data_IF_215530865531
#
_entry.id   IF_215530865531
#
_cell.length_a   1.000
_cell.length_b   1.000
_cell.length_c   1.000
_cell.angle_alpha   90.00
_cell.angle_beta   90.00
_cell.angle_gamma   90.00
#
_symmetry.space_group_name_H-M   'P 1'
#
loop_
_entity.id
_entity.type
_entity.pdbx_description
1 polymer ?
#
# COMPACT_ATOMS: atom_id res chain seq x y z
N UNK A 1 59.58 -59.05 32.83
CA UNK A 1 58.63 -58.21 31.90
C UNK A 1 57.34 -57.87 32.05
N UNK A 2 57.05 -56.90 33.36
CA UNK A 2 55.45 -57.18 33.41
C UNK A 2 54.80 -56.34 32.75
N UNK A 3 54.44 -56.19 31.84
CA UNK A 3 53.76 -55.40 30.84
C UNK A 3 52.16 -54.60 31.91
N UNK A 4 52.34 -54.19 31.96
CA UNK A 4 51.31 -52.99 32.82
C UNK A 4 50.18 -52.78 31.69
N UNK A 5 49.33 -53.64 32.25
CA UNK A 5 47.96 -53.65 31.41
C UNK A 5 46.95 -52.41 31.83
N UNK A 6 46.76 -51.53 32.69
CA UNK A 6 45.93 -50.57 32.80
C UNK A 6 46.23 -48.56 32.38
N UNK A 7 46.72 -48.94 31.21
CA UNK A 7 46.73 -47.89 30.34
C UNK A 7 45.96 -47.46 29.20
N UNK A 8 44.93 -49.10 28.98
CA UNK A 8 44.41 -48.74 27.98
C UNK A 8 42.72 -49.10 28.51
N UNK A 9 42.38 -48.93 29.37
CA UNK A 9 41.01 -48.51 29.79
C UNK A 9 40.30 -47.11 30.19
N UNK A 10 41.50 -46.12 29.46
CA UNK A 10 40.74 -44.79 30.06
C UNK A 10 40.89 -43.87 28.49
N UNK A 11 40.64 -44.80 27.39
CA UNK A 11 40.50 -43.63 25.94
C UNK A 11 39.32 -44.11 25.29
N UNK A 12 38.06 -44.76 25.93
CA UNK A 12 36.54 -45.23 25.27
C UNK A 12 36.01 -44.64 25.75
N UNK A 13 36.10 -43.61 26.96
CA UNK A 13 34.94 -42.92 27.64
C UNK A 13 34.37 -41.42 27.03
N UNK A 14 34.81 -40.38 26.00
CA UNK A 14 34.75 -39.21 25.56
C UNK A 14 34.39 -39.34 24.02
N UNK A 15 33.23 -40.14 23.80
CA UNK A 15 32.24 -39.85 21.85
C UNK A 15 30.76 -39.88 22.44
N UNK A 16 30.52 -39.51 23.36
CA UNK A 16 28.81 -39.42 23.70
C UNK A 16 28.75 -38.22 24.22
N UNK A 17 28.11 -37.15 23.28
CA UNK A 17 27.64 -35.87 24.20
C UNK A 17 27.55 -34.78 22.90
N UNK A 18 27.94 -34.48 21.65
CA UNK A 18 27.35 -33.61 20.99
C UNK A 18 26.29 -34.05 19.49
N UNK A 19 25.17 -34.66 20.43
CA UNK A 19 23.91 -34.41 19.40
C UNK A 19 23.84 -33.22 20.12
N UNK A 20 23.88 -31.92 19.55
CA UNK A 20 23.61 -30.50 18.78
C UNK A 20 22.32 -30.59 19.26
N UNK A 21 21.41 -30.53 19.65
CA UNK A 21 20.01 -29.52 19.06
C UNK A 21 20.07 -29.03 17.93
N UNK A 22 19.62 -29.82 17.10
CA UNK A 22 19.17 -28.70 15.47
C UNK A 22 17.63 -28.27 16.04
N UNK A 23 17.97 -27.37 17.11
CA UNK A 23 17.18 -26.16 16.90
C UNK A 23 16.86 -25.62 15.69
N UNK A 24 15.61 -25.69 14.57
CA UNK A 24 15.45 -24.56 13.30
C UNK A 24 15.38 -23.17 14.31
N UNK A 25 16.52 -22.61 14.42
CA UNK A 25 15.92 -20.88 14.73
C UNK A 25 14.93 -20.48 13.50
N UNK A 26 13.80 -20.05 13.35
CA UNK A 26 13.22 -19.08 12.59
C UNK A 26 14.00 -18.47 12.10
N UNK A 27 14.53 -18.57 11.17
CA UNK A 27 15.30 -17.84 10.23
C UNK A 27 14.98 -16.11 9.96
N UNK A 28 15.32 -15.19 10.36
CA UNK A 28 14.57 -13.87 11.06
C UNK A 28 14.12 -13.28 9.60
N UNK A 29 13.06 -13.24 9.63
CA UNK A 29 12.30 -12.28 8.37
C UNK A 29 13.03 -11.27 7.95
N UNK A 30 13.01 -11.27 6.74
CA UNK A 30 14.24 -9.58 6.44
C UNK A 30 13.17 -8.53 6.52
N UNK A 31 13.45 -7.23 7.02
CA UNK A 31 12.82 -6.14 7.14
C UNK A 31 12.12 -5.25 5.97
N UNK A 32 10.77 -4.94 5.91
CA UNK A 32 10.11 -4.69 4.64
C UNK A 32 10.85 -3.33 4.32
N UNK A 33 10.71 -3.55 2.97
CA UNK A 33 11.42 -2.22 1.96
C UNK A 33 10.19 -1.33 2.29
N UNK A 34 10.56 0.31 1.91
CA UNK A 34 9.92 1.01 2.27
C UNK A 34 8.77 1.68 1.22
N UNK A 35 9.24 0.64 -0.21
CA UNK A 35 8.17 0.32 -1.06
C UNK A 35 7.18 -0.44 -0.33
N UNK A 36 7.48 -1.79 0.18
CA UNK A 36 6.54 -3.09 0.55
C UNK A 36 5.53 -2.21 1.27
N UNK A 37 6.24 -1.20 2.84
CA UNK A 37 5.14 -0.81 4.29
C UNK A 37 4.23 0.51 3.35
N UNK A 38 4.67 1.38 2.14
CA UNK A 38 3.94 2.09 1.39
C UNK A 38 2.84 0.90 0.83
N UNK A 39 3.31 0.24 0.06
CA UNK A 39 2.10 -0.73 -0.76
C UNK A 39 1.37 -1.30 -0.17
N UNK A 40 1.67 -1.78 1.26
CA UNK A 40 0.73 -2.05 2.49
C UNK A 40 -0.29 -1.27 3.09
N UNK A 41 0.24 0.23 3.31
CA UNK A 41 -0.02 1.04 3.71
C UNK A 41 -1.58 1.20 2.83
N UNK A 42 -1.48 1.15 1.74
CA UNK A 42 -2.65 1.46 0.27
C UNK A 42 -3.40 0.21 -0.06
N UNK A 43 -3.10 -0.97 0.15
CA UNK A 43 -3.69 -2.42 -0.08
C UNK A 43 -3.98 -3.01 0.89
N UNK A 44 -3.78 -2.96 2.46
CA UNK A 44 -3.47 -4.09 2.98
C UNK A 44 -3.02 -5.15 3.14
N UNK A 45 -3.43 -6.33 3.19
CA UNK A 45 -2.78 -7.98 2.42
C UNK A 45 -2.66 -8.10 1.29
N UNK A 46 -3.32 -7.17 0.57
CA UNK A 46 -2.77 -7.18 -1.01
C UNK A 46 -4.57 -6.00 -1.91
N UNK A 47 -5.99 -6.34 -1.11
CA UNK A 47 -6.91 -5.40 -1.65
C UNK A 47 -7.15 -4.70 -0.69
N UNK A 48 -7.62 -3.46 -1.00
CA UNK A 48 -7.92 -2.55 0.43
C UNK A 48 -9.28 -1.67 -0.25
N UNK A 49 -10.48 -0.97 -0.11
CA UNK A 49 -11.36 -0.71 -0.38
C UNK A 49 -11.23 0.81 0.63
N UNK A 50 -11.35 2.43 0.10
CA UNK A 50 -11.22 3.65 0.53
C UNK A 50 -12.86 3.85 0.10
N UNK A 51 -13.20 4.44 1.32
CA UNK A 51 -14.54 4.97 0.76
C UNK A 51 -15.00 6.66 1.52
N UNK A 52 -15.91 7.19 1.26
CA UNK A 52 -16.69 8.28 1.66
C UNK A 52 -17.33 7.99 3.04
N UNK A 53 -18.22 6.62 2.44
CA UNK A 53 -18.60 6.05 3.74
C UNK A 53 -18.32 6.04 4.79
N UNK A 54 -18.80 6.76 6.05
CA UNK A 54 -18.35 6.39 7.46
C UNK A 54 -17.58 7.65 7.99
N UNK A 55 -17.48 8.85 7.03
CA UNK A 55 -17.17 9.76 7.94
C UNK A 55 -15.82 10.32 6.66
N UNK A 56 -15.99 9.94 5.60
CA UNK A 56 -15.02 10.30 4.87
C UNK A 56 -15.43 11.90 3.77
N UNK A 57 -15.19 12.78 3.49
CA UNK A 57 -15.03 14.07 3.06
C UNK A 57 -14.36 14.26 1.38
N UNK A 58 -14.69 15.16 0.69
CA UNK A 58 -13.54 15.87 -0.45
C UNK A 58 -14.04 17.22 -0.54
N UNK A 59 -12.79 17.70 -0.30
CA UNK A 59 -12.75 19.07 -1.07
C UNK A 59 -12.20 19.72 -2.08
N UNK A 60 -12.51 20.70 -2.58
CA UNK A 60 -11.74 21.16 -3.92
C UNK A 60 -11.96 22.40 -3.99
N UNK A 61 -10.54 23.43 -4.21
CA UNK A 61 -10.13 24.59 -3.74
C UNK A 61 -10.17 25.11 -2.25
N UNK A 62 -10.59 24.12 -1.28
CA UNK A 62 -11.07 24.32 0.23
C UNK A 62 -12.13 24.18 0.47
N UNK A 63 -13.31 24.31 -0.44
CA UNK A 63 -14.81 24.37 -0.89
C UNK A 63 -14.87 22.82 -0.14
N UNK A 64 -16.32 22.46 0.66
CA UNK A 64 -16.74 21.16 0.74
C UNK A 64 -17.92 20.51 -0.83
N UNK A 65 -17.04 19.57 -1.03
CA UNK A 65 -17.98 18.87 -2.63
C UNK A 65 -18.32 17.44 -2.38
N UNK A 66 -18.82 16.96 -0.77
CA UNK A 66 -18.61 15.38 -0.63
C UNK A 66 -19.90 15.07 -1.53
N UNK A 67 -20.95 16.29 -1.64
CA UNK A 67 -22.38 15.77 -1.96
C UNK A 67 -21.97 15.15 -3.69
N UNK A 68 -21.09 15.95 -3.91
CA UNK A 68 -20.93 15.23 -5.45
C UNK A 68 -20.24 13.87 -5.48
N UNK A 69 -19.95 13.24 -4.15
CA UNK A 69 -18.97 11.91 -4.33
C UNK A 69 -20.16 10.73 -3.05
N UNK A 70 -21.28 10.93 -3.03
CA UNK A 70 -21.90 10.21 -1.68
C UNK A 70 -21.55 8.70 -1.53
N UNK A 71 -21.20 8.46 -2.68
CA UNK A 71 -20.79 7.10 -2.39
C UNK A 71 -19.67 6.68 -3.00
N UNK A 72 -18.86 7.22 -3.53
CA UNK A 72 -17.14 7.21 -3.97
C UNK A 72 -16.25 6.34 -2.92
N UNK A 73 -15.65 5.71 -3.80
CA UNK A 73 -15.30 4.59 -3.68
C UNK A 73 -13.53 4.14 -4.22
N UNK A 74 -12.44 3.88 -3.83
CA UNK A 74 -11.24 3.81 -4.38
C UNK A 74 -10.85 2.76 -4.08
N UNK A 75 -10.87 1.41 -4.65
CA UNK A 75 -10.18 -0.01 -4.71
C UNK A 75 -9.29 0.37 -5.09
N UNK A 76 -7.98 -0.36 -3.99
CA UNK A 76 -6.72 -0.52 -4.64
C UNK A 76 -5.56 -1.73 -4.78
N UNK A 77 -5.26 -2.86 -5.38
CA UNK A 77 -4.93 -3.94 -5.56
C UNK A 77 -3.24 -4.18 -5.97
N UNK A 78 -2.48 -4.93 -4.74
CA UNK A 78 -1.03 -4.98 -5.35
C UNK A 78 -0.80 -6.24 -5.55
N UNK A 79 -1.81 -7.45 -5.90
CA UNK A 79 -1.65 -8.48 -6.01
C UNK A 79 -0.80 -8.96 -7.06
N UNK A 80 -0.56 -9.88 -8.34
CA UNK A 80 0.59 -10.10 -9.39
C UNK A 80 0.28 -8.84 -10.68
N UNK A 81 -0.11 -7.66 -10.45
CA UNK A 81 -0.27 -6.46 -11.06
C UNK A 81 -0.69 -5.05 -9.77
N UNK A 82 -0.24 -3.74 -9.88
CA UNK A 82 -0.88 -2.58 -9.05
C UNK A 82 -2.01 -2.13 -9.67
N UNK A 83 -3.34 -2.65 -9.82
CA UNK A 83 -4.87 -2.49 -10.31
C UNK A 83 -5.47 -1.54 -9.24
N UNK A 84 -6.16 -0.84 -9.99
CA UNK A 84 -7.12 0.17 -9.28
C UNK A 84 -8.58 -0.16 -10.10
N UNK A 85 -9.50 0.14 -9.47
CA UNK A 85 -11.16 0.27 -9.76
C UNK A 85 -11.41 1.39 -8.44
N UNK A 86 -12.18 2.63 -9.48
CA UNK A 86 -13.34 3.36 -9.04
C UNK A 86 -14.66 3.31 -9.10
N UNK A 87 -15.45 3.23 -7.98
CA UNK A 87 -17.10 4.19 -8.24
C UNK A 87 -17.47 5.23 -7.49
N UNK A 88 -18.48 5.58 -8.78
CA UNK A 88 -19.12 7.12 -7.97
C UNK A 88 -18.64 8.08 -8.18
N UNK A 89 -17.24 7.98 -8.68
CA UNK A 89 -15.99 9.23 -9.26
C UNK A 89 -16.72 10.31 -9.93
N UNK A 90 -17.87 10.45 -10.06
CA UNK A 90 -18.73 11.83 -10.89
C UNK A 90 -17.87 12.24 -11.79
N UNK A 91 -17.04 11.39 -12.66
CA UNK A 91 -16.18 11.06 -14.19
C UNK A 91 -15.01 11.93 -13.72
N UNK A 92 -14.41 12.11 -12.65
CA UNK A 92 -12.88 12.29 -12.06
C UNK A 92 -12.64 11.29 -12.55
N UNK A 93 -12.25 9.78 -11.81
CA UNK A 93 -11.74 8.52 -12.49
C UNK A 93 -11.95 8.24 -13.17
N UNK A 94 -10.81 7.15 -13.98
CA UNK A 94 -11.82 6.02 -14.99
C UNK A 94 -12.09 5.06 -14.09
N UNK A 95 -13.47 4.29 -14.14
CA UNK A 95 -13.72 3.16 -13.58
C UNK A 95 -12.73 2.00 -12.93
N UNK A 96 -11.71 1.87 -13.97
CA UNK A 96 -10.59 0.56 -13.26
C UNK A 96 -9.15 1.59 -14.15
N UNK A 97 -8.14 0.93 -14.02
CA UNK A 97 -6.68 1.04 -14.65
C UNK A 97 -5.59 -0.09 -13.43
N UNK A 98 -4.49 0.95 -14.02
CA UNK A 98 -3.42 0.73 -13.15
C UNK A 98 -3.39 1.66 -12.12
N UNK A 99 -2.61 1.56 -11.11
CA UNK A 99 -1.73 2.66 -10.52
C UNK A 99 0.01 2.48 -10.02
N UNK A 100 0.65 3.35 -9.92
CA UNK A 100 2.37 3.35 -9.87
C UNK A 100 2.59 4.01 -8.67
N UNK A 101 3.24 4.03 -7.68
CA UNK A 101 4.23 4.87 -7.24
C UNK A 101 4.74 6.10 -7.91
N UNK A 102 4.64 7.28 -7.72
CA UNK A 102 5.60 8.49 -8.40
C UNK A 102 6.63 8.69 -7.66
N UNK A 103 7.43 8.84 -8.25
CA UNK A 103 8.72 9.36 -7.25
C UNK A 103 9.47 8.55 -6.47
N UNK A 104 10.40 8.53 -6.24
CA UNK A 104 11.46 7.62 -5.51
C UNK A 104 11.16 7.30 -3.59
N UNK A 105 10.14 8.04 -3.12
CA UNK A 105 9.61 8.30 -1.81
C UNK A 105 8.89 7.53 -1.40
N UNK A 106 7.98 7.11 -2.37
CA UNK A 106 6.65 6.09 -1.99
C UNK A 106 5.37 6.59 -1.51
N UNK A 107 5.39 8.08 -1.44
CA UNK A 107 4.57 8.64 -0.62
C UNK A 107 3.42 9.69 -2.01
N UNK A 108 3.78 9.45 -2.86
CA UNK A 108 2.84 9.44 -4.08
C UNK A 108 2.28 8.29 -4.99
N UNK A 109 1.62 8.43 -5.62
CA UNK A 109 0.89 7.30 -6.86
C UNK A 109 0.17 8.11 -7.92
N UNK A 110 0.47 7.10 -9.43
CA UNK A 110 -0.74 7.91 -10.09
C UNK A 110 -1.35 6.62 -10.96
N UNK A 111 -2.88 7.08 -11.49
CA UNK A 111 -3.48 5.97 -11.82
C UNK A 111 -3.65 6.33 -13.38
N UNK A 112 -3.68 4.97 -14.11
CA UNK A 112 -3.73 4.94 -15.57
C UNK A 112 -5.33 5.37 -16.10
N UNK A 113 -5.30 5.90 -17.06
CA UNK A 113 -6.72 6.38 -17.73
C UNK A 113 -6.88 7.35 -18.74
N UNK A 114 -8.43 8.01 -19.09
CA UNK A 114 -8.59 9.23 -19.85
C UNK A 114 -9.01 10.36 -18.79
N UNK A 115 -9.82 10.00 -17.86
CA UNK A 115 -10.16 11.16 -16.95
C UNK A 115 -9.39 12.01 -16.26
N UNK A 116 -9.97 13.16 -16.06
CA UNK A 116 -9.11 14.44 -15.51
C UNK A 116 -8.68 14.01 -14.46
N UNK A 117 -7.99 13.17 -13.55
CA UNK A 117 -7.28 12.45 -12.32
C UNK A 117 -6.30 11.44 -12.89
N UNK A 118 -6.44 11.07 -14.20
CA UNK A 118 -5.88 10.23 -14.82
C UNK A 118 -3.75 11.17 -15.01
N UNK A 119 -3.00 9.65 -14.85
CA UNK A 119 -1.84 10.71 -14.94
C UNK A 119 -1.78 12.02 -13.84
N UNK A 120 -2.40 12.05 -12.92
CA UNK A 120 -1.59 12.78 -12.21
C UNK A 120 -1.16 12.29 -10.65
N UNK A 121 -0.15 13.05 -9.97
CA UNK A 121 0.52 12.72 -8.93
C UNK A 121 -0.47 12.80 -7.92
N UNK A 122 -1.05 11.90 -7.02
CA UNK A 122 -1.62 12.16 -6.04
C UNK A 122 -0.51 11.80 -4.53
N UNK A 123 0.09 13.24 -4.16
CA UNK A 123 0.03 12.68 -2.26
C UNK A 123 -0.74 11.72 -1.89
N UNK A 124 -0.24 10.92 -0.76
CA UNK A 124 -1.22 10.25 -0.01
C UNK A 124 -0.41 10.33 1.43
N UNK A 125 -1.25 10.20 2.42
CA UNK A 125 -0.91 9.93 4.11
C UNK A 125 -2.19 8.73 4.01
N UNK A 126 -1.68 7.67 4.58
CA UNK A 126 -2.13 6.63 5.44
C UNK A 126 -2.14 6.70 6.76
N UNK A 127 -3.15 6.40 7.68
CA UNK A 127 -2.67 6.73 9.03
C UNK A 127 -4.59 5.67 9.84
N UNK A 128 -3.86 4.51 10.27
CA UNK A 128 -5.39 3.76 10.99
C UNK A 128 -6.35 3.14 9.81
N UNK A 129 -7.22 3.70 10.09
CA UNK A 129 -8.21 3.66 9.24
C UNK A 129 -8.41 4.86 7.95
N UNK A 130 -7.89 5.80 7.60
CA UNK A 130 -7.56 6.52 7.25
C UNK A 130 -6.71 6.96 5.96
N UNK A 131 -6.84 7.26 5.00
CA UNK A 131 -6.50 7.70 3.67
C UNK A 131 -6.82 9.23 3.69
N UNK A 132 -5.86 9.73 3.01
CA UNK A 132 -5.68 11.53 2.90
C UNK A 132 -5.27 11.19 1.32
N UNK A 133 -5.72 11.69 0.01
CA UNK A 133 -5.21 11.67 -1.33
C UNK A 133 -5.16 13.57 -1.63
N UNK A 134 -4.11 13.47 -1.65
CA UNK A 134 -4.14 15.40 -2.85
C UNK A 134 -3.50 15.58 -3.88
N UNK A 135 -4.44 16.09 -4.85
CA UNK A 135 -3.64 16.57 -6.46
C UNK A 135 -4.39 17.49 -7.02
N UNK A 136 -3.99 17.69 -7.52
CA UNK A 136 -4.60 19.25 -8.52
C UNK A 136 -4.46 18.70 -9.94
N UNK A 137 -5.98 19.12 -10.48
CA UNK A 137 -6.37 19.58 -11.93
C UNK A 137 -6.38 20.85 -12.30
N UNK A 138 -5.34 21.32 -13.38
CA UNK A 138 -5.00 22.33 -13.79
C UNK A 138 -6.01 22.98 -14.50
N UNK A 139 -5.90 24.52 -14.68
CA UNK A 139 -7.25 25.03 -15.83
C UNK A 139 -6.33 24.98 -16.67
N UNK A 140 -6.92 25.15 -18.23
CA UNK A 140 -8.85 24.97 -18.19
C UNK A 140 -9.01 23.46 -17.98
N UNK A 141 -9.42 23.27 -16.95
CA UNK A 141 -10.13 22.28 -16.35
C UNK A 141 -10.81 21.53 -17.69
N UNK A 142 -10.56 20.34 -17.61
CA UNK A 142 -11.39 19.22 -17.98
C UNK A 142 -12.74 19.34 -18.54
N UNK A 143 -13.63 19.37 -19.37
CA UNK A 143 -15.01 18.94 -19.43
C UNK A 143 -15.46 18.41 -19.56
N UNK A 144 -16.10 17.48 -18.81
CA UNK A 144 -17.03 16.25 -18.17
C UNK A 144 -18.44 16.82 -18.73
N UNK A 145 -19.01 16.15 -19.91
CA UNK A 145 -20.14 16.04 -20.27
C UNK A 145 -21.07 17.72 -20.07
N UNK A 146 -20.16 18.73 -20.76
CA UNK A 146 -20.92 19.46 -21.16
C UNK A 146 -20.89 20.29 -19.58
N UNK A 147 -20.32 20.44 -18.59
CA UNK A 147 -20.59 20.41 -17.07
C UNK A 147 -19.32 21.80 -16.70
N UNK A 148 -19.25 22.32 -16.28
CA UNK A 148 -17.61 23.26 -16.54
C UNK A 148 -17.01 22.69 -15.55
N UNK A 149 -15.13 22.89 -15.85
CA UNK A 149 -13.90 22.72 -15.32
C UNK A 149 -14.18 22.11 -14.22
N UNK A 150 -13.41 21.03 -13.69
CA UNK A 150 -13.43 20.77 -12.28
C UNK A 150 -11.74 20.97 -12.57
N UNK A 151 -11.19 21.97 -12.68
CA UNK A 151 -10.00 22.43 -12.42
C UNK A 151 -10.11 22.77 -10.67
N UNK A 152 -8.97 22.55 -10.11
CA UNK A 152 -8.71 22.65 -8.66
C UNK A 152 -7.67 21.83 -8.18
N UNK A 153 -7.69 22.30 -6.74
CA UNK A 153 -7.03 21.26 -5.60
C UNK A 153 -8.07 20.55 -5.19
N UNK A 154 -7.95 18.80 -5.33
CA UNK A 154 -8.88 18.37 -4.38
C UNK A 154 -7.59 17.64 -3.37
N UNK A 155 -8.12 17.30 -2.33
CA UNK A 155 -8.70 16.78 -1.08
C UNK A 155 -9.66 15.95 -0.83
N UNK A 156 -9.12 14.11 -0.93
CA UNK A 156 -10.05 12.97 -0.84
C UNK A 156 -9.69 12.29 0.84
N UNK A 157 -10.24 12.82 1.66
CA UNK A 157 -10.11 12.33 3.01
C UNK A 157 -11.15 10.89 3.06
N UNK A 158 -10.69 9.89 2.71
CA UNK A 158 -11.59 8.12 2.53
C UNK A 158 -10.73 7.92 4.01
N UNK A 159 -12.30 6.80 4.14
CA UNK A 159 -12.23 5.53 5.16
C UNK A 159 -11.55 4.90 4.97
N UNK A 160 -11.22 3.14 5.68
CA UNK A 160 -11.35 2.23 5.18
C UNK A 160 -12.76 1.30 5.30
N UNK A 161 -13.17 0.56 4.37
CA UNK A 161 -14.15 -0.10 4.18
C UNK A 161 -13.77 -1.27 4.57
#
# INVERSE_FOLDING_TARGET
MKLNLWKVALAALIVVGMQACGGDDPTPTPPKTPEQIATEALTGTGTQSWGIAGGGRVTRGGSDVTDLYPTFELILNSGSSKTYTSRNSNDLFDSNGNWAFAGTNFDKITLTGTKPAATREMSFTQSGTALKLVFSIPAPGARINGQFAIAGDYVFDLVKK
#
